data_IF_469982824884
#
_entry.id   IF_469982824884
#
_cell.length_a   1.000
_cell.length_b   1.000
_cell.length_c   1.000
_cell.angle_alpha   90.00
_cell.angle_beta   90.00
_cell.angle_gamma   90.00
#
_symmetry.space_group_name_H-M   'P 1'
#
loop_
_entity.id
_entity.type
_entity.pdbx_description
1 polymer ?
#
# COMPACT_ATOMS: atom_id res chain seq x y z
N UNK A 1 -12.87 7.70 -52.39
CA UNK A 1 -12.21 7.21 -51.68
C UNK A 1 -12.63 8.14 -50.56
N UNK A 2 -12.05 9.32 -50.34
CA UNK A 2 -12.42 10.38 -49.22
C UNK A 2 -13.25 10.25 -48.08
N UNK A 3 -14.86 9.95 -48.89
CA UNK A 3 -16.48 9.80 -47.86
C UNK A 3 -16.33 8.08 -47.43
N UNK A 4 -15.19 7.14 -47.55
CA UNK A 4 -14.91 5.63 -46.86
C UNK A 4 -14.41 6.04 -45.65
N UNK A 5 -12.89 6.63 -45.78
CA UNK A 5 -11.97 6.77 -44.73
C UNK A 5 -12.79 7.76 -43.74
N UNK A 6 -13.48 8.54 -43.85
CA UNK A 6 -14.25 9.44 -42.72
C UNK A 6 -15.69 8.33 -41.94
N UNK A 7 -15.79 7.28 -42.46
CA UNK A 7 -16.75 6.59 -41.82
C UNK A 7 -16.02 5.38 -41.40
N UNK A 8 -14.98 5.20 -41.84
CA UNK A 8 -14.11 4.34 -40.56
C UNK A 8 -13.28 5.19 -39.76
N UNK A 9 -13.16 6.15 -39.72
CA UNK A 9 -12.36 6.58 -38.59
C UNK A 9 -14.01 6.78 -37.11
N UNK A 10 -15.20 6.90 -37.61
CA UNK A 10 -16.15 7.34 -36.75
C UNK A 10 -16.77 5.84 -36.01
N UNK A 11 -16.48 4.85 -37.08
CA UNK A 11 -16.50 3.44 -36.51
C UNK A 11 -15.18 2.73 -35.20
N UNK A 12 -14.52 3.69 -35.42
CA UNK A 12 -13.12 2.85 -34.67
C UNK A 12 -13.23 3.91 -33.45
N UNK A 13 -14.15 5.44 -32.98
CA UNK A 13 -14.15 5.76 -31.95
C UNK A 13 -15.21 5.17 -31.01
N UNK A 14 -16.50 4.70 -31.39
CA UNK A 14 -17.65 3.91 -31.36
C UNK A 14 -17.61 2.33 -30.50
N UNK A 15 -16.03 2.34 -30.81
CA UNK A 15 -15.17 0.66 -30.56
C UNK A 15 -14.63 1.26 -29.21
N UNK A 16 -14.31 2.61 -28.94
CA UNK A 16 -13.44 2.81 -27.51
C UNK A 16 -14.23 3.29 -26.35
N UNK A 17 -15.44 2.82 -26.23
CA UNK A 17 -16.19 3.20 -25.31
C UNK A 17 -16.24 1.96 -24.52
N UNK A 18 -15.66 1.79 -23.65
CA UNK A 18 -15.55 0.86 -22.65
C UNK A 18 -16.66 0.67 -21.82
N UNK A 19 -17.86 -0.23 -21.71
CA UNK A 19 -18.75 -0.29 -21.01
C UNK A 19 -18.25 -0.27 -19.39
N UNK A 20 -18.49 0.58 -19.00
CA UNK A 20 -18.88 0.85 -17.33
C UNK A 20 -19.65 -0.60 -16.85
N UNK A 21 -19.55 -1.45 -17.15
CA UNK A 21 -19.90 -2.64 -16.18
C UNK A 21 -21.04 -1.93 -14.89
N UNK A 22 -22.37 -1.64 -15.08
CA UNK A 22 -22.27 -1.49 -13.53
C UNK A 22 -22.08 -2.08 -12.49
N UNK A 23 -21.31 -1.23 -11.62
CA UNK A 23 -20.70 -1.80 -10.57
C UNK A 23 -22.04 -1.55 -9.67
N UNK A 24 -22.53 -2.36 -9.26
CA UNK A 24 -24.03 -2.68 -8.51
C UNK A 24 -23.41 -1.81 -7.47
N UNK A 25 -23.78 -0.41 -7.10
CA UNK A 25 -23.84 0.00 -6.24
C UNK A 25 -24.57 -0.96 -4.86
N UNK A 26 -23.68 -1.99 -4.06
CA UNK A 26 -24.36 -2.42 -3.08
C UNK A 26 -23.37 -1.82 -2.26
N UNK A 27 -23.29 -1.04 -1.12
CA UNK A 27 -23.27 -0.74 0.16
C UNK A 27 -23.55 0.56 0.72
N UNK A 28 -24.88 0.78 0.54
CA UNK A 28 -25.36 1.61 1.71
C UNK A 28 -25.94 0.60 2.47
N UNK A 29 -25.61 0.74 4.09
CA UNK A 29 -26.56 0.53 5.55
C UNK A 29 -25.71 0.07 6.36
N UNK A 30 -24.76 1.54 6.96
CA UNK A 30 -24.74 1.53 8.53
C UNK A 30 -23.64 2.46 8.75
N UNK A 31 -23.37 3.52 8.01
CA UNK A 31 -22.19 4.43 8.51
C UNK A 31 -21.90 5.13 10.39
N UNK A 32 -21.64 3.94 11.12
CA UNK A 32 -21.28 4.11 12.61
C UNK A 32 -20.98 5.75 12.75
N UNK A 33 -21.09 6.27 13.78
CA UNK A 33 -20.35 7.62 13.84
C UNK A 33 -19.36 7.91 14.71
N UNK A 34 -18.92 6.44 15.24
CA UNK A 34 -17.68 6.55 15.77
C UNK A 34 -16.52 5.13 15.03
N UNK A 35 -15.58 5.42 15.02
CA UNK A 35 -14.50 4.50 14.88
C UNK A 35 -14.29 3.05 15.82
N UNK A 36 -14.62 2.16 14.58
CA UNK A 36 -14.48 0.55 15.61
C UNK A 36 -13.03 -0.13 14.56
N UNK A 37 -12.40 -0.09 15.98
CA UNK A 37 -10.79 -0.43 16.03
C UNK A 37 -11.60 -1.85 15.42
N UNK A 38 -12.24 -3.08 16.00
CA UNK A 38 -12.51 -4.44 15.77
C UNK A 38 -12.95 -5.06 14.32
N UNK A 39 -13.90 -3.71 13.70
CA UNK A 39 -14.37 -3.47 12.57
C UNK A 39 -12.49 -3.50 11.67
N UNK A 40 -11.47 -2.57 11.99
CA UNK A 40 -10.37 -2.21 10.96
C UNK A 40 -9.65 -3.58 11.39
N UNK A 41 -9.79 -4.14 12.60
CA UNK A 41 -8.81 -5.64 12.89
C UNK A 41 -9.37 -6.84 11.75
N UNK A 42 -10.76 -6.94 11.84
CA UNK A 42 -11.04 -8.06 10.73
C UNK A 42 -10.81 -8.16 9.21
N UNK A 43 -10.99 -6.36 8.96
CA UNK A 43 -10.58 -6.46 7.56
C UNK A 43 -9.14 -6.71 7.44
N UNK A 44 -7.93 -6.47 8.16
CA UNK A 44 -6.70 -6.66 8.33
C UNK A 44 -6.03 -8.21 8.29
N UNK A 45 -7.23 -9.03 9.41
CA UNK A 45 -7.05 -10.20 9.39
C UNK A 45 -7.49 -10.88 8.17
N UNK A 46 -8.35 -10.20 6.95
CA UNK A 46 -9.08 -10.48 6.14
C UNK A 46 -7.97 -10.63 4.92
N UNK A 47 -7.44 -9.71 4.67
CA UNK A 47 -6.65 -9.15 3.58
C UNK A 47 -5.28 -10.09 3.94
N UNK A 48 -4.77 -10.87 5.31
CA UNK A 48 -3.53 -11.58 5.21
C UNK A 48 -4.53 -13.23 5.01
N UNK A 49 -5.33 -13.16 5.11
CA UNK A 49 -5.76 -14.72 4.80
C UNK A 49 -6.78 -14.59 3.56
N UNK A 50 -6.80 -13.70 2.84
CA UNK A 50 -7.24 -13.96 1.44
C UNK A 50 -7.01 -12.86 0.27
N UNK A 51 -5.49 -12.69 -0.06
CA UNK A 51 -4.53 -11.97 0.04
C UNK A 51 -5.01 -11.23 -1.58
N UNK A 52 -5.82 -12.40 -2.48
CA UNK A 52 -6.36 -12.13 -3.61
C UNK A 52 -7.75 -11.06 -3.29
N UNK A 53 -8.08 -10.79 -2.80
CA UNK A 53 -9.46 -10.87 -2.74
C UNK A 53 -9.31 -9.27 -2.20
N UNK A 54 -8.24 -8.30 -2.26
CA UNK A 54 -8.25 -7.02 -2.24
C UNK A 54 -8.45 -6.45 -3.17
N UNK A 55 -9.30 -5.94 -3.87
CA UNK A 55 -9.79 -5.60 -5.03
C UNK A 55 -9.38 -4.72 -6.15
N UNK A 56 -8.11 -3.72 -5.55
CA UNK A 56 -7.31 -3.22 -5.97
C UNK A 56 -5.46 -3.40 -5.91
N UNK A 57 -5.31 -4.10 -5.40
CA UNK A 57 -4.01 -4.29 -5.43
C UNK A 57 -2.86 -5.70 -4.58
N UNK A 58 -2.37 -6.69 -4.88
CA UNK A 58 -2.16 -7.64 -4.89
C UNK A 58 -1.03 -7.88 -3.52
N UNK A 59 -1.56 -8.04 -2.02
CA UNK A 59 -0.76 -7.74 -1.09
C UNK A 59 0.01 -8.90 -0.85
N UNK A 60 -0.37 -10.24 -1.58
CA UNK A 60 1.44 -11.33 -1.93
C UNK A 60 2.25 -10.68 -2.52
N UNK A 61 1.98 -10.05 -3.01
CA UNK A 61 3.42 -8.95 -3.93
C UNK A 61 4.20 -8.23 -2.76
N UNK A 62 3.77 -7.84 -1.49
CA UNK A 62 4.95 -7.10 -0.71
C UNK A 62 5.78 -8.22 -0.44
N UNK A 63 7.03 -7.25 -0.02
CA UNK A 63 8.45 -8.22 -0.10
C UNK A 63 8.59 -8.52 1.21
N UNK A 64 7.55 -8.00 2.80
CA UNK A 64 7.56 -8.63 4.10
C UNK A 64 5.81 -9.56 4.31
N UNK A 65 5.81 -9.57 2.89
CA UNK A 65 4.25 -10.31 3.76
C UNK A 65 4.36 -11.24 4.32
N UNK A 66 5.07 -12.37 4.73
CA UNK A 66 4.79 -13.17 5.79
C UNK A 66 5.52 -12.90 6.87
N UNK A 67 6.59 -12.02 7.12
CA UNK A 67 6.81 -11.18 8.44
C UNK A 67 5.52 -10.30 8.90
N UNK A 68 5.34 -9.84 8.44
CA UNK A 68 3.89 -8.96 7.92
C UNK A 68 2.97 -9.91 8.88
N UNK A 69 2.27 -10.92 8.13
CA UNK A 69 1.16 -11.92 8.70
C UNK A 69 1.76 -12.51 9.78
N UNK A 70 3.08 -13.15 9.82
CA UNK A 70 3.42 -12.78 10.90
C UNK A 70 3.57 -12.39 12.57
N UNK A 71 3.86 -11.14 12.46
CA UNK A 71 3.92 -9.90 13.12
C UNK A 71 2.63 -10.01 13.22
N UNK A 72 1.60 -9.34 12.92
CA UNK A 72 -0.25 -8.96 13.27
C UNK A 72 -0.47 -10.41 13.51
N UNK A 73 -0.55 -11.94 13.22
CA UNK A 73 -1.06 -12.70 13.82
C UNK A 73 -0.64 -12.65 15.39
N UNK A 74 0.32 -12.23 15.95
CA UNK A 74 0.90 -12.54 17.06
C UNK A 74 0.13 -10.98 18.16
N UNK A 75 -0.36 -10.11 17.54
CA UNK A 75 -1.12 -9.20 17.99
C UNK A 75 -2.41 -8.86 17.71
N UNK A 76 -3.23 -10.41 17.40
CA UNK A 76 -4.71 -10.70 17.29
C UNK A 76 -4.95 -9.44 15.87
N UNK A 77 -3.99 -9.21 14.98
CA UNK A 77 -4.48 -8.54 13.73
C UNK A 77 -4.78 -7.06 14.62
N UNK A 78 -4.31 -6.29 15.55
CA UNK A 78 -4.36 -5.13 16.01
C UNK A 78 -3.90 -4.42 15.36
N UNK A 79 -4.11 -3.60 14.71
CA UNK A 79 -3.54 -1.78 13.83
C UNK A 79 -2.85 -1.49 14.49
N UNK A 80 -1.56 -1.32 14.20
CA UNK A 80 -0.19 -0.64 14.50
C UNK A 80 -0.30 1.10 14.44
N UNK A 81 -0.71 1.31 12.86
CA UNK A 81 -1.02 3.08 12.65
C UNK A 81 -2.66 3.60 13.15
N UNK A 82 -4.21 2.90 13.39
CA UNK A 82 -5.04 3.40 13.54
C UNK A 82 -5.01 2.96 14.20
N UNK A 83 -4.79 3.37 15.76
CA UNK A 83 -5.36 2.77 17.03
C UNK A 83 -6.71 3.70 17.71
N UNK A 84 -7.68 3.36 17.95
CA UNK A 84 -9.04 4.26 18.64
C UNK A 84 -9.44 5.35 18.07
N UNK A 85 -8.70 5.56 17.10
CA UNK A 85 -9.35 6.93 15.51
C UNK A 85 -8.09 6.73 14.57
N UNK A 86 -8.69 7.57 13.52
CA UNK A 86 -7.84 8.03 12.37
C UNK A 86 -7.14 9.24 12.82
N UNK A 87 -5.78 9.54 12.98
CA UNK A 87 -4.86 10.47 13.54
C UNK A 87 -3.85 10.28 12.26
N UNK A 88 -4.14 11.38 11.53
CA UNK A 88 -2.74 11.30 10.62
C UNK A 88 -1.17 12.17 10.18
N UNK A 89 -1.31 12.60 11.93
CA UNK A 89 -0.06 13.06 12.37
C UNK A 89 1.50 12.17 11.81
N UNK A 90 0.61 10.79 12.31
CA UNK A 90 2.27 10.14 12.34
C UNK A 90 2.64 9.13 10.99
N UNK A 91 1.17 8.96 10.44
CA UNK A 91 1.36 9.38 9.09
C UNK A 91 2.24 9.88 7.96
N UNK A 92 1.14 11.13 8.35
CA UNK A 92 1.97 12.01 7.42
C UNK A 92 3.37 12.72 7.61
N UNK A 93 3.93 12.10 8.60
CA UNK A 93 5.23 12.33 9.43
C UNK A 93 5.63 11.29 8.80
N UNK A 94 5.30 9.65 8.46
CA UNK A 94 6.10 8.42 7.63
C UNK A 94 6.28 9.13 6.14
N UNK A 95 5.40 9.46 5.73
CA UNK A 95 5.00 10.07 3.70
C UNK A 95 5.98 10.77 4.26
N UNK A 96 6.23 11.87 4.79
CA UNK A 96 7.09 12.86 4.81
C UNK A 96 8.52 12.06 4.14
N UNK A 97 8.96 11.13 5.22
CA UNK A 97 10.35 10.33 5.37
C UNK A 97 10.06 9.88 3.73
N UNK A 98 9.30 9.02 3.04
CA UNK A 98 9.40 8.33 2.57
C UNK A 98 9.40 9.01 0.96
N UNK A 99 8.60 9.81 1.11
CA UNK A 99 8.97 11.37 -0.01
C UNK A 99 10.33 11.59 -0.27
N UNK A 100 10.84 11.90 1.07
CA UNK A 100 12.38 12.60 0.81
C UNK A 100 13.30 11.36 1.21
N UNK A 101 13.25 9.99 0.48
CA UNK A 101 13.97 9.28 1.01
C UNK A 101 15.57 9.28 -0.16
N UNK A 102 15.27 10.18 -1.48
CA UNK A 102 16.14 10.61 -2.36
C UNK A 102 17.15 11.55 -1.66
N UNK A 103 16.98 11.87 -0.36
CA UNK A 103 17.88 12.30 0.79
C UNK A 103 18.92 11.28 1.09
N UNK A 104 18.57 10.48 0.93
CA UNK A 104 19.35 9.27 2.05
C UNK A 104 19.91 8.43 0.32
N UNK A 105 19.70 8.84 -0.44
CA UNK A 105 20.39 8.10 -1.40
C UNK A 105 19.29 6.68 -1.79
N UNK A 106 18.03 6.84 -1.84
CA UNK A 106 16.83 6.24 -1.71
C UNK A 106 15.74 6.01 -2.70
N UNK A 107 15.06 5.08 -3.22
CA UNK A 107 13.88 5.83 -3.99
C UNK A 107 12.89 6.10 -3.93
N UNK A 108 11.84 6.68 -3.76
CA UNK A 108 10.26 6.27 -3.11
C UNK A 108 9.84 5.53 -3.60
N UNK A 109 9.64 5.16 -4.93
CA UNK A 109 8.93 4.38 -5.35
C UNK A 109 9.52 2.78 -4.82
N UNK A 110 10.38 2.28 -4.32
CA UNK A 110 10.86 1.26 -4.17
C UNK A 110 9.99 0.97 -2.72
N UNK A 111 8.98 1.92 -2.00
CA UNK A 111 8.38 2.10 -0.92
C UNK A 111 6.69 2.16 -1.15
N UNK A 112 6.95 1.81 -2.26
CA UNK A 112 5.02 1.66 -2.88
C UNK A 112 4.73 3.85 -2.69
N UNK A 113 5.06 4.77 -2.09
CA UNK A 113 5.10 5.70 -2.06
C UNK A 113 3.74 6.51 -2.60
N UNK A 114 3.77 6.17 -4.66
CA UNK A 114 2.59 6.98 -5.09
C UNK A 114 1.56 5.98 -4.20
N UNK A 115 1.21 4.87 -4.17
CA UNK A 115 -0.28 4.10 -3.97
C UNK A 115 -0.39 4.35 -2.75
N UNK A 116 0.73 4.61 -1.61
CA UNK A 116 0.08 5.07 -0.38
C UNK A 116 -0.07 6.52 -0.01
N UNK A 117 0.30 7.36 -0.97
CA UNK A 117 -0.15 9.02 -0.80
C UNK A 117 -1.27 8.71 -1.92
N UNK A 118 -1.69 8.31 -2.72
CA UNK A 118 -2.84 8.32 -3.60
C UNK A 118 -4.31 7.73 -2.89
N UNK A 119 -3.79 6.67 -2.00
CA UNK A 119 -5.50 5.79 -1.01
C UNK A 119 -4.93 7.27 0.38
N UNK A 120 -3.94 7.81 0.62
CA UNK A 120 -4.40 8.53 1.67
C UNK A 120 -4.81 9.79 1.49
N UNK A 121 -4.82 10.20 0.32
CA UNK A 121 -5.68 11.05 -0.33
C UNK A 121 -6.96 11.00 -0.69
N UNK A 122 -7.29 9.86 -0.83
CA UNK A 122 -9.07 9.17 -0.60
C UNK A 122 -9.29 9.32 0.40
N UNK A 123 -8.41 8.45 1.34
CA UNK A 123 -9.21 8.36 2.63
C UNK A 123 -9.27 10.04 3.29
N UNK A 124 -8.69 10.74 3.01
CA UNK A 124 -9.28 12.11 3.69
C UNK A 124 -10.49 12.52 2.72
N UNK A 125 -10.51 12.26 1.76
CA UNK A 125 -11.74 13.03 0.81
C UNK A 125 -13.24 12.26 0.56
N UNK A 126 -13.18 10.55 1.48
CA UNK A 126 -14.38 9.90 1.51
C UNK A 126 -14.80 10.38 3.29
N UNK A 127 -15.88 10.67 3.22
CA UNK A 127 -16.70 11.06 4.28
C UNK A 127 -16.92 9.64 4.91
N UNK A 128 -15.70 10.04 6.15
CA UNK A 128 -15.54 8.75 7.15
C UNK A 128 -17.15 7.62 7.45
N UNK A 129 -16.46 6.38 7.32
CA UNK A 129 -17.56 5.38 8.22
C UNK A 129 -18.34 4.63 7.53
N UNK A 130 -18.14 4.45 6.20
CA UNK A 130 -19.12 3.39 6.15
C UNK A 130 -17.37 2.20 5.18
N UNK A 131 -17.99 0.74 4.97
CA UNK A 131 -17.02 -0.35 4.75
C UNK A 131 -16.32 -0.39 4.07
N UNK A 132 -16.06 0.32 3.47
CA UNK A 132 -15.51 1.02 2.20
C UNK A 132 -14.11 2.13 2.97
N UNK A 133 -14.66 2.76 3.56
CA UNK A 133 -13.51 2.90 4.44
C UNK A 133 -12.51 2.16 5.56
N UNK A 134 -13.05 1.02 6.02
CA UNK A 134 -12.58 0.34 6.43
C UNK A 134 -11.32 -0.92 5.46
N UNK A 135 -12.08 -0.67 4.37
CA UNK A 135 -11.18 -1.74 3.61
C UNK A 135 -9.84 -0.79 3.31
N UNK A 136 -10.39 0.69 2.58
CA UNK A 136 -8.83 1.57 2.72
C UNK A 136 -7.98 1.71 3.59
N UNK A 137 -8.53 1.37 4.81
CA UNK A 137 -7.83 1.95 6.10
C UNK A 137 -6.62 0.73 6.53
N UNK A 138 -7.13 -0.32 6.34
CA UNK A 138 -6.79 -1.50 6.11
C UNK A 138 -5.68 -2.14 4.95
N UNK A 139 -5.75 -1.44 3.90
CA UNK A 139 -5.21 -1.38 2.86
C UNK A 139 -3.85 -0.56 2.97
N UNK A 140 -4.30 0.61 3.74
CA UNK A 140 -2.99 1.79 3.92
C UNK A 140 -2.48 1.48 5.05
N UNK A 141 -2.79 0.56 6.07
CA UNK A 141 -2.19 -0.11 7.09
C UNK A 141 -0.80 -1.19 6.64
N UNK A 142 -1.36 -1.95 5.77
CA UNK A 142 -0.68 -2.86 5.32
C UNK A 142 0.48 -2.46 4.59
N UNK A 143 0.04 -1.64 3.53
CA UNK A 143 1.44 -1.30 2.67
C UNK A 143 2.17 -0.24 3.71
N UNK A 144 2.07 1.05 4.33
CA UNK A 144 2.67 1.86 5.36
C UNK A 144 3.52 0.53 6.18
N UNK A 145 3.01 -0.50 6.73
CA UNK A 145 3.77 -1.61 7.42
C UNK A 145 5.04 -1.83 6.67
N UNK A 146 4.68 -2.16 5.54
CA UNK A 146 5.71 -2.84 4.14
C UNK A 146 6.94 -2.05 4.63
N UNK A 147 6.57 -0.93 4.02
CA UNK A 147 7.19 0.53 3.89
C UNK A 147 8.20 0.62 4.24
N UNK A 148 7.64 1.18 5.86
CA UNK A 148 8.01 1.12 6.85
C UNK A 148 9.45 0.01 7.17
N UNK A 149 8.87 -1.19 7.00
CA UNK A 149 10.14 -2.44 7.00
C UNK A 149 10.87 -2.34 6.39
N UNK A 150 10.97 -2.06 5.06
CA UNK A 150 11.80 -1.92 4.00
C UNK A 150 12.63 -0.35 3.79
N UNK A 151 11.83 0.44 4.59
CA UNK A 151 13.08 1.49 4.59
C UNK A 151 13.69 1.51 5.92
N UNK A 152 13.39 0.96 6.75
CA UNK A 152 14.44 0.78 7.88
C UNK A 152 15.28 -0.13 7.43
N UNK A 153 15.04 -0.94 7.13
CA UNK A 153 15.71 -2.15 6.67
C UNK A 153 17.15 -1.57 5.43
N UNK A 154 16.68 -0.47 4.71
CA UNK A 154 17.13 0.34 3.42
C UNK A 154 18.91 1.23 4.30
N UNK A 155 17.79 2.13 5.77
CA UNK A 155 18.52 3.03 6.38
C UNK A 155 19.60 2.23 7.15
N UNK A 156 19.24 0.97 7.89
CA UNK A 156 20.04 0.59 8.88
C UNK A 156 21.11 -0.32 8.13
N UNK A 157 21.36 -0.84 7.27
CA UNK A 157 21.57 -2.03 6.36
C UNK A 157 22.28 -1.60 4.91
N UNK A 158 21.74 -0.95 4.62
CA UNK A 158 22.29 -0.13 3.17
C UNK A 158 21.63 -1.04 2.45
N UNK A 159 21.27 -0.48 0.32
CA UNK A 159 20.20 -1.06 0.13
C UNK A 159 20.98 -2.15 -0.53
N UNK A 160 22.43 -1.79 -0.42
CA UNK A 160 23.28 -3.16 -1.35
C UNK A 160 24.26 -4.18 -0.37
N UNK A 161 23.82 -5.04 -1.15
CA UNK A 161 24.77 -5.85 0.12
C UNK A 161 25.94 -6.75 -0.98
N UNK A 162 26.79 -6.01 -0.99
CA UNK A 162 28.44 -6.31 -1.09
C UNK A 162 29.15 -7.25 -1.80
N UNK A 163 28.64 -8.04 -0.56
CA UNK A 163 28.77 -9.79 -0.54
C UNK A 163 27.43 -10.43 -1.54
N UNK A 164 26.49 -10.18 -1.46
CA UNK A 164 25.41 -10.94 -2.10
C UNK A 164 25.59 -10.83 -3.39
N UNK A 165 25.98 -9.34 -4.42
CA UNK A 165 26.23 -9.66 -5.68
C UNK A 165 27.45 -9.50 -5.91
N UNK A 166 28.40 -9.39 -5.66
CA UNK A 166 29.79 -9.23 -5.99
C UNK A 166 31.02 -10.25 -5.40
N UNK A 167 30.24 -11.34 -4.42
CA UNK A 167 30.52 -12.21 -3.88
C UNK A 167 31.75 -12.62 -4.17
N UNK A 168 32.15 -12.90 -5.46
CA UNK A 168 33.72 -13.09 -6.26
C UNK A 168 34.91 -11.69 -6.45
N UNK A 169 34.32 -11.14 -5.88
CA UNK A 169 34.95 -9.53 -6.26
C UNK A 169 35.61 -8.79 -4.93
N UNK A 170 34.55 -8.86 -3.93
CA UNK A 170 34.15 -8.11 -3.01
C UNK A 170 35.31 -8.80 -1.58
N UNK A 171 36.41 -7.78 -1.39
CA UNK A 171 37.36 -8.49 -0.42
C UNK A 171 37.14 -7.55 0.72
N UNK A 172 36.75 -6.33 0.81
CA UNK A 172 36.57 -5.86 1.81
C UNK A 172 35.23 -6.30 3.28
N UNK A 173 35.78 -6.26 4.17
CA UNK A 173 34.75 -7.21 5.12
C UNK A 173 33.76 -5.66 5.31
N UNK A 174 32.64 -6.58 5.53
CA UNK A 174 31.34 -5.95 5.79
C UNK A 174 31.47 -5.38 7.25
N UNK A 175 31.27 -3.94 7.72
CA UNK A 175 31.13 -3.19 8.99
C UNK A 175 29.99 -3.53 9.45
N UNK A 176 29.50 -4.63 10.81
CA UNK A 176 28.53 -4.85 11.10
C UNK A 176 28.02 -3.55 12.19
N UNK A 177 26.75 -2.85 12.46
CA UNK A 177 26.77 -1.84 12.89
C UNK A 177 26.97 -2.18 14.42
N UNK A 178 27.88 -1.12 15.54
CA UNK A 178 28.29 -0.75 16.54
C UNK A 178 27.34 -1.01 17.91
N UNK A 179 26.06 -1.64 16.90
CA UNK A 179 25.40 -1.60 18.61
C UNK A 179 24.07 -3.18 18.08
N UNK A 180 25.31 -3.67 18.31
CA UNK A 180 24.43 -5.23 18.34
C UNK A 180 25.31 -5.85 19.83
#
# INVERSE_FOLDING_TARGET
>A
MLKLLINLTFFIVYLCSCTNNNVKDIVSTECKNSFDASKLNNYIKNNFNNPSDSAQFCLSGLSNFDTLNYCYSKRNYNSIWFNNSVNFLTIDSIIIYLKNSNLHGLQPRWYNYDLISNKIIELKSVKYKCDSTYILLSEIEILLSDAVLKYSKHICYGFFNPLVEYDKCYFLPLKENDSA
#
